data_IF_222636771655
#
_entry.id   IF_222636771655
#
_cell.length_a   1.000
_cell.length_b   1.000
_cell.length_c   1.000
_cell.angle_alpha   90.00
_cell.angle_beta   90.00
_cell.angle_gamma   90.00
#
_symmetry.space_group_name_H-M   'P 1'
#
loop_
_entity.id
_entity.type
_entity.pdbx_description
1 polymer ?
#
# COMPACT_ATOMS: atom_id res chain seq x y z
N UNK A 1 -14.55 14.25 16.92
CA UNK A 1 -13.71 14.41 16.51
C UNK A 1 -13.14 13.98 15.47
N UNK A 2 -13.14 12.90 14.28
CA UNK A 2 -12.97 12.37 13.63
C UNK A 2 -14.07 12.55 12.63
N UNK A 3 -14.81 12.64 12.52
CA UNK A 3 -16.43 13.25 11.67
C UNK A 3 -15.93 14.40 11.72
N UNK A 4 -15.51 15.68 12.85
CA UNK A 4 -15.09 16.91 12.24
C UNK A 4 -14.21 17.35 11.42
N UNK A 5 -12.72 16.19 11.70
CA UNK A 5 -11.90 16.47 10.53
C UNK A 5 -12.37 16.34 9.14
N UNK A 6 -13.03 15.10 8.81
CA UNK A 6 -13.40 14.99 7.58
C UNK A 6 -14.37 16.09 7.34
N UNK A 7 -15.39 16.33 7.63
CA UNK A 7 -16.48 17.55 7.14
C UNK A 7 -15.85 18.70 7.40
N UNK A 8 -14.28 19.07 7.99
CA UNK A 8 -13.82 20.18 7.64
C UNK A 8 -12.89 20.29 6.55
N UNK A 9 -12.15 18.94 5.60
CA UNK A 9 -11.33 18.47 5.07
C UNK A 9 -9.92 18.90 5.25
N UNK A 10 -9.59 18.30 7.16
CA UNK A 10 -8.36 19.00 7.42
C UNK A 10 -7.26 17.87 7.37
N UNK A 11 -7.78 16.52 6.82
CA UNK A 11 -6.82 15.63 6.23
C UNK A 11 -6.33 16.00 5.23
N UNK A 12 -4.72 15.24 5.16
CA UNK A 12 -4.47 15.56 4.14
C UNK A 12 -3.24 14.61 3.49
N UNK A 13 -2.63 14.22 1.91
CA UNK A 13 -1.76 12.79 1.77
C UNK A 13 -0.86 13.24 1.72
N UNK A 14 0.29 12.72 2.26
CA UNK A 14 1.69 12.59 1.90
C UNK A 14 1.87 10.80 0.86
N UNK A 15 3.11 11.56 0.72
CA UNK A 15 3.53 10.52 -0.72
C UNK A 15 5.00 9.76 -0.11
N UNK A 16 5.21 8.49 0.04
CA UNK A 16 6.73 7.94 0.16
C UNK A 16 6.98 6.86 -0.93
N UNK A 17 7.92 6.79 -1.86
CA UNK A 17 8.49 6.39 -2.85
C UNK A 17 8.63 4.97 -2.26
N UNK A 18 8.51 4.60 -3.53
CA UNK A 18 8.50 2.73 -3.58
C UNK A 18 9.55 2.49 -4.78
N UNK A 19 10.69 1.95 -4.31
CA UNK A 19 11.75 2.21 -5.29
C UNK A 19 11.88 0.75 -5.96
N UNK A 20 12.34 1.12 -7.21
CA UNK A 20 13.00 -0.69 -7.83
C UNK A 20 14.58 -0.46 -7.28
N UNK A 21 14.59 -1.93 -6.74
CA UNK A 21 16.27 -2.06 -6.12
C UNK A 21 17.47 -2.22 -7.31
N UNK A 22 17.06 -3.29 -8.24
CA UNK A 22 17.56 -3.45 -9.45
C UNK A 22 18.35 -2.00 -10.09
N UNK A 23 16.95 -1.07 -10.00
CA UNK A 23 17.32 0.37 -11.33
C UNK A 23 17.66 1.88 -10.69
N UNK A 24 17.47 1.29 -8.75
CA UNK A 24 17.41 2.87 -8.31
C UNK A 24 16.46 3.71 -9.01
N UNK A 25 15.66 3.17 -9.38
CA UNK A 25 14.23 4.39 -9.93
C UNK A 25 13.28 4.07 -9.21
N UNK A 26 12.23 5.24 -8.98
CA UNK A 26 11.31 5.37 -8.34
C UNK A 26 10.37 4.67 -9.25
N UNK A 27 9.64 3.77 -8.63
CA UNK A 27 8.44 2.65 -9.54
C UNK A 27 7.50 3.06 -9.18
N UNK A 28 6.67 3.57 -7.71
CA UNK A 28 5.41 4.27 -7.41
C UNK A 28 6.03 4.81 -5.98
N UNK A 29 4.61 5.71 -5.88
CA UNK A 29 4.42 6.36 -4.18
C UNK A 29 3.22 5.30 -3.32
N UNK A 30 3.38 5.37 -2.24
CA UNK A 30 2.17 5.09 -1.10
C UNK A 30 1.93 6.11 -0.90
N UNK A 31 0.08 6.52 -1.11
CA UNK A 31 -0.22 7.77 -0.41
C UNK A 31 -0.57 7.17 1.04
N UNK A 32 -0.17 8.13 1.94
CA UNK A 32 -0.25 8.05 3.29
C UNK A 32 -0.74 9.33 4.00
N UNK A 33 -2.23 8.89 4.87
CA UNK A 33 -3.17 10.28 5.25
C UNK A 33 -2.93 10.58 6.50
N UNK A 34 -2.64 11.83 6.77
CA UNK A 34 -1.96 12.85 7.76
C UNK A 34 -2.98 13.88 8.44
N UNK A 35 -3.22 14.08 9.47
CA UNK A 35 -4.45 14.89 9.81
C UNK A 35 -4.06 16.08 10.49
N UNK A 36 -4.11 17.10 10.80
CA UNK A 36 -3.78 18.20 11.44
C UNK A 36 -2.60 18.29 11.89
N UNK A 37 -1.35 18.90 11.70
CA UNK A 37 -0.38 18.93 12.26
C UNK A 37 -0.27 19.22 13.79
N UNK A 38 0.57 19.21 14.69
CA UNK A 38 0.71 19.61 16.11
C UNK A 38 -0.56 19.29 16.90
N UNK A 39 -1.42 18.55 16.59
CA UNK A 39 -2.52 17.41 17.31
C UNK A 39 -2.32 16.04 16.98
N UNK A 40 -3.35 15.26 17.81
CA UNK A 40 -3.12 13.86 18.41
C UNK A 40 -3.44 13.07 17.27
N UNK A 41 -4.15 13.90 16.42
CA UNK A 41 -4.44 13.23 14.88
C UNK A 41 -3.31 13.55 13.43
N UNK A 42 -2.51 13.96 13.68
CA UNK A 42 -1.80 14.35 12.91
C UNK A 42 -0.47 12.73 12.45
N UNK A 43 -1.02 11.84 13.36
CA UNK A 43 -0.26 10.15 12.66
C UNK A 43 -1.27 9.75 12.50
N UNK A 44 -1.31 8.41 11.42
CA UNK A 44 -2.43 7.34 11.15
C UNK A 44 -3.06 6.94 11.80
N UNK A 45 -2.05 5.79 12.98
CA UNK A 45 -2.45 5.10 13.80
C UNK A 45 -3.96 5.85 14.63
N UNK A 46 -3.34 7.57 15.53
CA UNK A 46 -4.80 7.66 16.14
C UNK A 46 -5.71 8.06 14.92
N UNK A 47 -5.85 8.55 13.57
CA UNK A 47 -6.70 8.34 13.07
C UNK A 47 -7.73 7.15 12.61
N UNK A 48 -7.15 6.36 12.83
CA UNK A 48 -7.92 4.55 12.62
C UNK A 48 -8.17 4.43 13.83
N UNK A 49 -7.65 5.02 15.18
CA UNK A 49 -8.48 4.41 16.11
C UNK A 49 -9.42 5.28 16.45
N UNK A 50 -9.34 6.06 16.22
CA UNK A 50 -10.76 7.06 16.38
C UNK A 50 -11.72 6.85 15.13
N UNK A 51 -11.47 6.48 14.12
CA UNK A 51 -12.54 5.79 12.81
C UNK A 51 -13.04 4.67 13.37
N UNK A 52 -12.33 3.37 14.35
CA UNK A 52 -12.80 2.60 14.46
C UNK A 52 -13.62 3.13 16.15
N UNK A 53 -13.43 3.57 16.86
CA UNK A 53 -14.29 4.09 18.15
C UNK A 53 -15.32 5.35 17.82
N UNK A 54 -15.31 5.53 16.93
CA UNK A 54 -16.34 6.64 16.34
C UNK A 54 -17.11 5.47 14.90
N UNK A 55 -16.92 4.31 14.99
CA UNK A 55 -17.67 3.28 13.78
C UNK A 55 -17.69 4.44 12.61
N UNK A 56 -16.70 5.10 12.10
CA UNK A 56 -16.45 6.31 10.47
C UNK A 56 -15.46 5.01 9.97
N UNK A 57 -14.67 3.90 9.75
CA UNK A 57 -14.36 3.31 9.25
C UNK A 57 -14.44 3.39 7.93
N UNK A 58 -16.06 3.08 7.24
CA UNK A 58 -15.84 2.99 5.87
C UNK A 58 -16.00 4.63 5.57
N UNK A 59 -16.65 5.31 6.13
CA UNK A 59 -15.90 7.11 5.73
C UNK A 59 -14.95 7.36 5.68
N UNK A 60 -13.92 7.23 6.56
CA UNK A 60 -12.74 7.67 6.40
C UNK A 60 -11.98 6.71 5.51
N UNK A 61 -11.70 5.65 4.96
CA UNK A 61 -10.73 4.95 4.28
C UNK A 61 -11.23 5.59 3.00
N UNK A 62 -12.84 5.79 2.65
CA UNK A 62 -13.43 6.16 1.19
C UNK A 62 -12.71 7.78 1.30
N UNK A 63 -12.83 8.44 2.09
CA UNK A 63 -12.19 9.83 2.26
C UNK A 63 -10.74 9.59 2.08
N UNK A 64 -10.29 9.06 2.61
CA UNK A 64 -8.43 8.78 2.20
C UNK A 64 -8.31 8.59 1.00
N UNK A 65 -8.65 7.08 0.35
CA UNK A 65 -8.99 6.85 -1.13
C UNK A 65 -9.11 8.36 -1.74
N UNK A 66 -10.28 9.27 -2.24
CA UNK A 66 -10.64 9.66 -2.48
C UNK A 66 -9.54 11.28 -2.58
N UNK A 67 -9.19 11.54 -1.28
CA UNK A 67 -8.06 12.67 -1.08
C UNK A 67 -6.73 11.81 -2.39
N UNK A 68 -6.41 10.81 -1.62
CA UNK A 68 -5.62 10.82 -2.82
C UNK A 68 -5.37 10.83 -3.98
N UNK A 69 -6.34 9.97 -4.49
CA UNK A 69 -7.14 10.13 -5.96
C UNK A 69 -7.27 11.63 -6.56
N UNK A 70 -7.73 12.80 -6.04
CA UNK A 70 -8.00 13.61 -6.00
C UNK A 70 -6.52 14.70 -6.24
N UNK A 71 -5.63 14.61 -5.53
CA UNK A 71 -4.84 15.44 -5.27
C UNK A 71 -3.47 14.27 -6.43
N UNK A 72 -3.20 13.23 -6.49
CA UNK A 72 -2.63 12.41 -7.89
C UNK A 72 -2.76 13.16 -8.57
N UNK A 73 -4.46 12.93 -9.96
CA UNK A 73 -4.61 13.40 -10.77
C UNK A 73 -4.47 14.64 -10.74
N UNK A 74 -4.37 15.64 -9.82
CA UNK A 74 -4.48 17.31 -10.16
C UNK A 74 -2.63 17.60 -10.22
N UNK A 75 -1.88 16.45 -9.49
CA UNK A 75 -0.42 16.90 -9.87
C UNK A 75 -0.25 16.24 -11.07
N UNK A 76 -0.91 15.69 -12.10
CA UNK A 76 -0.66 15.18 -12.99
C UNK A 76 0.39 14.02 -13.65
N UNK A 77 0.71 13.35 -12.12
CA UNK A 77 1.64 12.44 -11.94
C UNK A 77 1.77 11.23 -12.91
N UNK A 78 2.64 11.03 -14.04
CA UNK A 78 2.60 9.66 -14.91
C UNK A 78 2.75 8.08 -14.16
N UNK A 79 3.16 7.88 -12.68
CA UNK A 79 3.66 6.78 -11.90
C UNK A 79 2.37 6.52 -10.98
N UNK A 80 3.20 5.02 -10.97
CA UNK A 80 1.46 4.20 -10.05
C UNK A 80 1.55 4.45 -8.01
N UNK A 81 0.07 4.54 -8.46
CA UNK A 81 -0.08 5.07 -6.70
C UNK A 81 -0.61 3.81 -6.16
N UNK A 82 0.06 3.75 -4.39
CA UNK A 82 -0.85 2.71 -3.90
C UNK A 82 -1.76 3.59 -2.87
N UNK A 83 -2.70 2.91 -2.36
CA UNK A 83 -4.30 3.49 -1.73
C UNK A 83 -4.43 2.19 -1.07
N UNK A 84 -3.77 2.34 0.32
CA UNK A 84 -4.67 1.32 1.78
C UNK A 84 -6.18 1.36 1.70
N UNK A 85 -6.81 0.54 1.06
CA UNK A 85 -8.37 0.22 1.48
C UNK A 85 -8.55 -1.55 2.13
N UNK A 86 -9.22 -1.33 3.58
CA UNK A 86 -9.78 -2.81 4.22
C UNK A 86 -10.31 -3.58 3.13
N UNK A 87 -10.54 -5.07 3.01
CA UNK A 87 -10.97 -5.92 2.60
C UNK A 87 -12.85 -6.11 2.80
N UNK A 88 -13.09 -5.35 4.03
CA UNK A 88 -14.43 -4.87 4.48
C UNK A 88 -14.53 -3.73 3.56
N UNK A 89 -14.25 -2.80 3.21
CA UNK A 89 -14.45 -1.40 2.57
C UNK A 89 -14.17 -2.15 1.16
N UNK A 90 -13.49 -2.63 0.66
CA UNK A 90 -13.24 -3.17 -0.95
C UNK A 90 -14.45 -3.95 -1.25
N UNK A 91 -14.71 -4.74 -0.30
CA UNK A 91 -16.53 -5.42 -0.74
C UNK A 91 -17.75 -4.37 -1.02
N UNK A 92 -17.44 -3.74 0.06
CA UNK A 92 -19.10 -2.70 0.04
C UNK A 92 -18.71 -1.39 -1.08
N UNK A 93 -17.37 -1.40 -1.82
CA UNK A 93 -17.54 -0.35 -2.64
C UNK A 93 -17.37 -1.06 -4.40
N UNK A 94 -16.99 -2.65 -4.23
CA UNK A 94 -17.31 -3.28 -5.11
C UNK A 94 -19.24 -3.78 -5.22
N UNK A 95 -19.43 -3.83 -4.28
CA UNK A 95 -21.28 -4.21 -4.09
C UNK A 95 -21.84 -2.87 -4.70
N UNK A 96 -21.53 -1.92 -4.42
CA UNK A 96 -21.99 -0.33 -5.07
C UNK A 96 -21.66 -0.11 -6.18
N UNK A 97 -20.39 -0.22 -6.71
CA UNK A 97 -20.28 0.30 -7.48
C UNK A 97 -19.90 -0.60 -8.91
N UNK A 98 -19.66 -1.43 -8.39
CA UNK A 98 -19.24 -2.90 -9.44
C UNK A 98 -17.92 -2.44 -10.55
N UNK A 99 -17.33 -3.12 -11.23
CA UNK A 99 -16.21 -2.89 -12.21
C UNK A 99 -16.36 -1.51 -12.91
N UNK A 100 -17.62 -1.73 -13.88
CA UNK A 100 -17.70 -0.28 -14.69
C UNK A 100 -17.82 0.51 -13.62
N UNK A 101 -18.22 0.96 -12.70
CA UNK A 101 -18.51 1.88 -12.14
C UNK A 101 -16.62 2.13 -10.76
N UNK A 102 -16.11 1.69 -10.70
CA UNK A 102 -15.05 1.86 -9.81
C UNK A 102 -13.99 2.00 -11.13
N UNK A 103 -13.89 2.04 -12.71
CA UNK A 103 -13.58 2.24 -13.47
C UNK A 103 -13.46 4.02 -13.31
N UNK A 104 -14.77 4.24 -13.73
CA UNK A 104 -15.46 6.01 -14.26
C UNK A 104 -14.97 6.15 -12.75
N UNK A 105 -15.25 5.99 -11.34
CA UNK A 105 -14.90 6.83 -10.53
C UNK A 105 -13.63 7.34 -10.81
N UNK A 106 -12.69 5.96 -10.87
CA UNK A 106 -11.14 6.35 -10.57
C UNK A 106 -10.47 7.41 -12.05
N UNK A 107 -11.14 7.03 -13.11
CA UNK A 107 -11.18 7.84 -13.85
C UNK A 107 -11.58 9.90 -13.75
N UNK A 108 -12.63 9.75 -12.84
CA UNK A 108 -13.17 10.94 -12.84
C UNK A 108 -12.32 12.26 -11.95
N UNK A 109 -11.31 11.44 -11.30
CA UNK A 109 -10.29 12.11 -10.32
C UNK A 109 -9.16 12.12 -11.14
N UNK A 110 -8.89 12.17 -12.55
CA UNK A 110 -7.79 12.15 -13.24
C UNK A 110 -6.56 11.06 -13.61
N UNK A 111 -7.18 10.19 -13.20
CA UNK A 111 -6.33 8.80 -12.54
C UNK A 111 -6.38 7.22 -13.59
N UNK A 112 -5.35 6.62 -14.05
CA UNK A 112 -6.02 6.04 -14.97
C UNK A 112 -6.02 3.99 -14.00
N UNK A 113 -6.83 3.46 -14.16
CA UNK A 113 -6.94 2.28 -13.35
C UNK A 113 -5.43 1.76 -13.51
N UNK A 114 -4.89 0.95 -14.49
CA UNK A 114 -3.55 0.57 -14.56
C UNK A 114 -2.69 1.52 -13.95
N UNK A 115 -2.55 2.74 -12.84
CA UNK A 115 -1.98 3.29 -12.23
C UNK A 115 -2.29 2.93 -10.89
N UNK A 116 -3.28 2.51 -10.23
CA UNK A 116 -3.64 2.38 -9.34
C UNK A 116 -3.53 1.03 -8.98
N UNK A 117 -2.58 0.93 -7.48
CA UNK A 117 -3.09 -0.46 -6.91
C UNK A 117 -3.30 -0.03 -5.38
N UNK A 118 -4.63 -1.31 -5.35
CA UNK A 118 -5.05 -1.04 -3.97
C UNK A 118 -4.45 -2.24 -3.13
N UNK A 119 -4.17 -1.54 -2.04
CA UNK A 119 -3.09 -2.31 -1.08
C UNK A 119 -3.95 -2.47 0.24
N UNK A 120 -4.42 -3.81 0.13
CA UNK A 120 -5.62 -4.72 0.93
C UNK A 120 -4.34 -4.26 2.86
N UNK A 121 -4.49 -3.41 3.34
CA UNK A 121 -4.34 -3.80 4.53
C UNK A 121 -5.13 -4.57 5.62
N UNK A 122 -4.94 -4.89 6.83
CA UNK A 122 -5.87 -5.81 7.92
C UNK A 122 -6.40 -6.80 7.14
N UNK A 123 -6.47 -8.10 7.71
CA UNK A 123 -7.13 -9.13 7.53
C UNK A 123 -8.19 -9.31 8.31
N UNK A 124 -8.65 -8.87 8.93
CA UNK A 124 -10.28 -8.61 9.98
C UNK A 124 -11.01 -9.54 9.18
N UNK A 125 -11.12 -11.17 9.32
CA UNK A 125 -11.68 -12.16 9.02
C UNK A 125 -12.96 -11.62 8.04
N UNK A 126 -12.49 -11.71 6.84
CA UNK A 126 -12.94 -11.77 5.52
C UNK A 126 -14.09 -12.98 6.15
N UNK A 127 -15.29 -13.08 6.09
CA UNK A 127 -16.32 -13.96 6.67
C UNK A 127 -16.23 -15.48 5.05
N UNK A 128 -16.02 -14.66 3.94
CA UNK A 128 -16.10 -15.00 2.59
C UNK A 128 -14.89 -14.89 1.72
N UNK A 129 -13.89 -15.68 1.71
CA UNK A 129 -12.76 -15.94 1.12
C UNK A 129 -13.35 -16.16 -0.18
N UNK A 130 -14.09 -16.75 -1.02
CA UNK A 130 -14.51 -16.58 -3.02
C UNK A 130 -14.98 -15.65 -2.80
N UNK A 131 -15.72 -14.72 -2.41
CA UNK A 131 -16.04 -14.01 -2.60
C UNK A 131 -14.69 -12.50 -2.91
N UNK A 132 -14.15 -12.82 -1.87
CA UNK A 132 -13.18 -11.62 -1.53
C UNK A 132 -12.29 -12.17 -3.04
N UNK A 133 -11.68 -13.48 -3.38
CA UNK A 133 -11.44 -14.13 -4.54
C UNK A 133 -12.33 -13.12 -6.11
N UNK A 134 -13.33 -13.64 -6.13
CA UNK A 134 -13.98 -13.20 -7.17
C UNK A 134 -13.82 -11.24 -7.10
N UNK A 135 -13.90 -10.55 -6.10
CA UNK A 135 -13.70 -9.27 -5.91
C UNK A 135 -12.04 -8.62 -6.56
N UNK A 136 -10.99 -9.79 -5.93
CA UNK A 136 -10.00 -9.49 -6.80
C UNK A 136 -9.83 -9.55 -8.29
N UNK A 137 -10.52 -10.69 -8.64
CA UNK A 137 -10.73 -11.12 -10.09
C UNK A 137 -11.25 -9.69 -11.17
N UNK A 138 -12.49 -8.81 -10.74
CA UNK A 138 -12.78 -7.79 -10.69
C UNK A 138 -12.41 -6.78 -10.78
N UNK A 139 -11.43 -6.73 -10.17
CA UNK A 139 -10.66 -5.53 -9.53
C UNK A 139 -9.41 -5.05 -10.87
N UNK A 140 -8.83 -6.50 -10.90
CA UNK A 140 -7.98 -6.83 -11.87
C UNK A 140 -8.39 -6.52 -13.16
N UNK A 141 -9.49 -7.15 -13.64
CA UNK A 141 -10.28 -6.83 -14.69
C UNK A 141 -10.81 -5.49 -15.32
N UNK A 142 -10.90 -4.33 -14.10
CA UNK A 142 -10.88 -3.11 -14.40
C UNK A 142 -9.88 -2.04 -14.47
N UNK A 143 -8.60 -3.27 -14.73
CA UNK A 143 -7.17 -2.70 -14.91
C UNK A 143 -6.50 -2.46 -13.48
N UNK A 144 -6.85 -2.29 -12.30
CA UNK A 144 -6.63 -2.11 -11.25
C UNK A 144 -5.65 -3.14 -10.87
N UNK A 145 -4.28 -3.02 -10.20
CA UNK A 145 -3.42 -3.77 -9.17
C UNK A 145 -4.02 -4.36 -7.78
N UNK A 146 -3.88 -4.87 -7.48
CA UNK A 146 -4.09 -5.25 -5.71
C UNK A 146 -2.64 -5.58 -5.29
N UNK A 147 -1.89 -5.22 -4.20
CA UNK A 147 -0.85 -5.63 -2.99
C UNK A 147 -1.86 -5.96 -1.75
N UNK A 148 -0.94 -6.63 -1.30
CA UNK A 148 -0.90 -7.68 0.25
C UNK A 148 -0.41 -6.75 0.94
N UNK A 149 -0.51 -6.59 2.37
CA UNK A 149 -0.01 -5.51 2.83
C UNK A 149 0.88 -6.20 4.36
N UNK A 150 1.83 -6.03 4.87
CA UNK A 150 2.70 -5.93 5.94
C UNK A 150 2.34 -7.54 6.66
N UNK A 151 3.14 -8.41 5.10
CA UNK A 151 3.17 -9.87 5.16
C UNK A 151 4.18 -9.98 6.22
N UNK A 152 3.62 -10.64 7.20
CA UNK A 152 4.51 -11.22 8.27
C UNK A 152 4.43 -11.31 9.90
N UNK A 153 3.27 -9.81 9.59
CA UNK A 153 3.14 -9.16 11.16
C UNK A 153 2.18 -10.07 12.01
N UNK A 154 1.77 -11.31 11.25
CA UNK A 154 1.07 -12.22 12.18
C UNK A 154 -0.83 -12.26 11.37
N UNK A 155 -1.26 -10.87 10.76
CA UNK A 155 -2.73 -10.78 10.17
C UNK A 155 -2.57 -11.82 8.63
N UNK A 156 -1.52 -10.89 7.76
CA UNK A 156 -1.59 -11.51 6.62
C UNK A 156 -1.61 -13.27 6.47
N UNK A 157 -2.32 -13.88 5.81
CA UNK A 157 -1.72 -15.64 5.60
C UNK A 157 -1.11 -16.18 4.19
N UNK A 158 -0.14 -16.88 4.24
CA UNK A 158 0.18 -17.83 3.18
C UNK A 158 -1.60 -18.05 2.15
N UNK A 159 -2.36 -18.71 2.98
CA UNK A 159 -3.26 -19.14 2.50
C UNK A 159 -4.16 -17.86 1.61
N UNK A 160 -3.98 -16.56 2.27
CA UNK A 160 -4.90 -15.03 1.65
C UNK A 160 -4.03 -14.75 0.29
N UNK A 161 -2.56 -14.91 0.33
CA UNK A 161 -1.85 -14.76 -1.02
C UNK A 161 -1.58 -15.83 -1.76
N UNK A 162 -2.22 -16.93 -1.43
CA UNK A 162 -2.15 -18.33 -2.38
C UNK A 162 -4.18 -17.56 -2.94
N UNK A 163 -4.74 -17.49 -2.65
CA UNK A 163 -6.19 -16.87 -2.95
C UNK A 163 -6.43 -16.02 -3.75
N UNK A 164 -5.74 -14.41 -3.18
CA UNK A 164 -6.24 -13.41 -3.79
C UNK A 164 -4.71 -12.99 -4.88
N UNK A 165 -3.96 -14.15 -5.17
CA UNK A 165 -2.83 -13.83 -6.10
C UNK A 165 -2.70 -11.91 -6.49
N UNK A 166 -2.16 -11.29 -5.40
CA UNK A 166 -1.79 -10.43 -5.85
C UNK A 166 -0.48 -9.88 -6.77
N UNK A 167 -0.77 -8.93 -7.80
CA UNK A 167 0.61 -8.52 -8.14
C UNK A 167 1.98 -8.15 -7.37
N UNK A 168 1.39 -7.72 -6.19
CA UNK A 168 2.30 -7.49 -5.16
C UNK A 168 1.77 -7.68 -3.73
N UNK A 169 3.21 -7.80 -3.08
CA UNK A 169 3.02 -8.68 -1.39
C UNK A 169 4.01 -7.33 -1.04
N UNK A 170 3.86 -6.78 0.27
CA UNK A 170 4.83 -6.02 0.72
C UNK A 170 5.09 -6.94 2.10
N UNK A 171 6.39 -6.96 2.50
CA UNK A 171 7.17 -7.37 3.54
C UNK A 171 7.14 -6.93 4.71
N UNK A 172 6.61 -7.45 5.66
CA UNK A 172 6.59 -6.30 6.90
C UNK A 172 8.14 -6.20 7.19
N UNK A 173 8.37 -4.71 7.93
CA UNK A 173 9.84 -4.39 8.07
C UNK A 173 10.50 -5.40 9.30
N UNK A 174 9.95 -5.85 10.25
CA UNK A 174 10.69 -6.63 10.81
C UNK A 174 11.17 -8.17 10.27
N UNK A 175 10.79 -8.46 8.94
CA UNK A 175 12.05 -9.27 8.34
C UNK A 175 12.98 -8.12 7.61
N UNK A 176 12.48 -7.04 7.29
CA UNK A 176 13.64 -6.47 6.52
C UNK A 176 14.34 -5.48 7.60
N UNK A 177 14.62 -5.23 8.59
CA UNK A 177 15.14 -3.94 9.28
C UNK A 177 16.13 -5.06 10.07
N UNK A 178 17.46 -4.62 9.81
CA UNK A 178 18.69 -4.75 10.16
C UNK A 178 18.93 -6.34 9.98
N UNK A 179 18.45 -6.53 8.75
CA UNK A 179 18.82 -7.97 7.46
C UNK A 179 20.09 -8.42 7.44
N UNK A 180 20.95 -7.48 7.33
CA UNK A 180 22.34 -7.23 7.42
C UNK A 180 23.16 -7.79 8.48
N UNK A 181 22.29 -8.54 9.41
CA UNK A 181 23.26 -8.63 10.93
C UNK A 181 22.58 -10.14 11.36
N UNK A 182 21.29 -10.47 10.62
CA UNK A 182 20.52 -11.75 10.79
C UNK A 182 20.36 -12.47 9.86
N UNK A 183 21.41 -13.59 9.50
CA UNK A 183 21.19 -14.79 8.44
C UNK A 183 19.69 -15.27 8.99
N UNK A 184 18.85 -15.67 9.89
CA UNK A 184 17.75 -16.40 9.54
C UNK A 184 16.51 -15.41 8.89
N UNK A 185 16.95 -13.99 9.28
CA UNK A 185 16.01 -13.17 8.22
C UNK A 185 16.43 -12.83 6.44
N UNK A 186 17.60 -13.07 6.40
CA UNK A 186 18.01 -13.78 4.75
C UNK A 186 17.37 -15.02 4.38
N UNK A 187 17.74 -15.84 5.01
CA UNK A 187 17.02 -17.30 4.91
C UNK A 187 14.99 -16.74 4.57
N UNK A 188 14.29 -16.58 5.51
CA UNK A 188 13.10 -16.32 5.33
C UNK A 188 12.97 -15.24 3.81
N UNK A 189 13.55 -14.59 3.69
CA UNK A 189 13.43 -13.48 2.65
C UNK A 189 13.45 -14.24 1.64
N UNK A 190 14.42 -15.15 1.28
CA UNK A 190 14.89 -16.23 0.37
C UNK A 190 13.51 -17.27 0.19
N UNK A 191 13.05 -17.74 1.09
CA UNK A 191 12.23 -18.66 0.98
C UNK A 191 10.65 -17.94 0.73
N UNK A 192 10.72 -16.58 1.08
CA UNK A 192 9.52 -15.78 -0.10
C UNK A 192 9.63 -15.52 -1.15
N UNK A 193 10.85 -15.27 -1.52
CA UNK A 193 11.06 -15.26 -3.18
C UNK A 193 10.88 -16.59 -3.55
N UNK A 194 10.67 -17.75 -2.75
CA UNK A 194 10.90 -18.82 -3.92
C UNK A 194 9.15 -18.84 -4.19
N UNK A 195 8.66 -18.48 -3.30
CA UNK A 195 6.86 -18.96 -2.84
C UNK A 195 6.18 -17.53 -3.93
N UNK A 196 6.80 -16.24 -3.69
CA UNK A 196 6.44 -15.22 -4.72
C UNK A 196 6.34 -15.68 -6.52
N UNK A 197 7.64 -16.04 -6.67
CA UNK A 197 7.90 -16.99 -7.97
C UNK A 197 6.85 -18.09 -8.45
N UNK A 198 6.07 -18.73 -7.71
CA UNK A 198 5.39 -19.38 -7.47
C UNK A 198 3.92 -18.75 -8.15
N UNK A 199 3.63 -17.71 -7.31
CA UNK A 199 3.01 -17.04 -7.44
C UNK A 199 2.61 -15.83 -8.18
N UNK A 200 3.66 -15.26 -9.48
CA UNK A 200 4.17 -14.63 -10.06
C UNK A 200 4.02 -13.28 -9.71
N UNK A 201 4.33 -13.24 -8.39
CA UNK A 201 4.15 -12.12 -7.35
C UNK A 201 5.59 -11.14 -7.32
N UNK A 202 5.47 -10.26 -7.31
CA UNK A 202 6.53 -9.03 -6.70
C UNK A 202 6.49 -8.72 -5.54
N UNK A 203 7.85 -8.79 -5.14
CA UNK A 203 8.00 -8.51 -3.22
C UNK A 203 8.67 -7.16 -3.17
N UNK A 204 7.68 -6.15 -2.24
CA UNK A 204 8.39 -4.93 -1.60
C UNK A 204 8.91 -4.94 -0.09
N UNK A 205 10.35 -4.99 -0.28
CA UNK A 205 10.55 -4.81 1.27
C UNK A 205 10.08 -3.53 2.28
N UNK A 206 9.80 -3.37 2.64
CA UNK A 206 9.39 -2.08 3.89
C UNK A 206 10.87 -2.34 4.83
N UNK A 207 10.81 -1.08 5.32
CA UNK A 207 11.35 -0.28 6.65
C UNK A 207 13.09 -0.41 6.56
N UNK A 208 13.06 0.05 4.80
CA UNK A 208 14.79 0.13 4.85
C UNK A 208 15.43 1.25 5.21
N UNK A 209 16.14 0.96 6.30
CA UNK A 209 16.58 2.29 7.18
C UNK A 209 18.18 2.41 7.00
N UNK A 210 19.08 1.53 6.57
CA UNK A 210 20.45 1.46 5.95
C UNK A 210 20.84 0.88 4.52
N UNK A 211 22.11 1.18 4.22
CA UNK A 211 22.80 0.76 2.77
C UNK A 211 23.72 -0.45 2.66
N UNK A 212 23.53 -1.15 4.17
CA UNK A 212 23.63 -2.75 4.25
C UNK A 212 22.50 -3.51 3.73
N UNK A 213 22.07 -3.16 4.27
CA UNK A 213 20.32 -3.79 4.67
C UNK A 213 20.23 -3.62 3.32
N UNK A 214 19.86 -2.56 2.32
CA UNK A 214 19.71 -2.54 0.63
C UNK A 214 20.24 -3.57 -0.14
N UNK A 215 21.70 -3.27 0.61
CA UNK A 215 22.58 -4.39 -0.73
C UNK A 215 22.17 -6.14 -0.27
N UNK A 216 21.90 -6.26 0.86
CA UNK A 216 21.54 -7.77 1.01
C UNK A 216 20.20 -7.96 0.30
N UNK A 217 19.07 -7.11 0.37
CA UNK A 217 17.61 -7.21 -0.12
C UNK A 217 17.86 -7.30 -1.46
N UNK A 218 18.63 -6.51 -2.44
CA UNK A 218 18.51 -6.17 -3.87
C UNK A 218 19.85 -7.45 -4.33
N UNK A 219 20.85 -7.99 -3.23
CA UNK A 219 21.06 -9.29 -3.43
C UNK A 219 20.61 -10.58 -3.19
N UNK A 220 19.46 -10.54 -2.77
CA UNK A 220 18.45 -11.32 -3.09
C UNK A 220 17.43 -11.38 -4.06
N UNK A 221 17.52 -10.35 -5.04
CA UNK A 221 17.02 -10.49 -5.99
C UNK A 221 15.20 -9.85 -5.40
N UNK A 222 15.17 -9.29 -4.88
CA UNK A 222 13.95 -8.50 -3.91
C UNK A 222 14.16 -7.53 -4.85
N UNK A 223 12.49 -7.40 -5.78
CA UNK A 223 12.22 -5.75 -6.63
C UNK A 223 12.26 -4.97 -6.43
N UNK A 224 11.72 -4.56 -5.75
CA UNK A 224 11.13 -3.45 -4.75
C UNK A 224 11.35 -3.35 -3.31
N UNK A 225 11.71 -1.50 -3.30
CA UNK A 225 11.59 -1.69 -1.37
C UNK A 225 11.31 -0.53 -0.75
N UNK A 226 11.07 -0.06 0.18
CA UNK A 226 10.24 0.98 1.02
C UNK A 226 10.98 1.07 1.99
N UNK A 227 11.35 2.86 2.17
CA UNK A 227 11.94 2.78 3.82
C UNK A 227 12.97 4.49 3.50
N UNK A 228 12.92 4.72 5.24
CA UNK A 228 13.51 6.04 4.95
C UNK A 228 15.33 6.33 4.76
N UNK A 229 15.52 5.28 4.13
CA UNK A 229 16.76 5.51 3.47
C UNK A 229 16.37 5.57 2.17
N UNK A 230 15.58 5.06 1.21
CA UNK A 230 15.01 5.56 0.20
C UNK A 230 14.61 6.55 0.06
N UNK A 231 13.59 7.05 0.67
CA UNK A 231 12.86 8.32 0.89
C UNK A 231 11.57 8.38 1.86
N UNK A 232 11.87 9.55 2.34
CA UNK A 232 10.55 9.88 3.70
C UNK A 232 9.20 10.46 3.14
N UNK A 233 8.46 9.68 3.66
CA UNK A 233 6.76 10.78 3.22
C UNK A 233 6.72 11.98 3.47
N UNK A 234 6.37 12.75 2.11
CA UNK A 234 6.39 14.35 1.44
C UNK A 234 5.51 14.52 1.16
N UNK A 235 4.97 15.76 1.15
CA UNK A 235 4.14 16.47 0.46
C UNK A 235 3.89 16.15 -0.82
N UNK A 236 4.54 16.32 -2.06
CA UNK A 236 4.65 16.00 -3.30
C UNK A 236 5.77 15.05 -3.26
N UNK A 237 5.37 14.20 -3.90
CA UNK A 237 5.99 12.75 -4.79
C UNK A 237 7.44 12.97 -5.09
N UNK A 238 8.58 12.25 -4.91
CA UNK A 238 9.64 12.88 -5.51
C UNK A 238 9.69 12.10 -7.04
N UNK A 239 10.50 12.76 -7.52
CA UNK A 239 10.64 12.65 -8.89
C UNK A 239 12.15 11.50 -8.80
N UNK A 240 13.08 11.65 -8.34
CA UNK A 240 14.39 11.04 -8.03
C UNK A 240 14.61 10.93 -6.86
N UNK A 241 15.29 9.68 -6.58
CA UNK A 241 15.97 9.10 -5.52
C UNK A 241 17.22 10.37 -5.14
N UNK A 242 17.57 10.62 -3.92
CA UNK A 242 19.11 11.34 -3.92
C UNK A 242 20.15 10.66 -3.88
N UNK A 243 21.27 11.20 -3.94
CA UNK A 243 22.41 10.14 -4.88
C UNK A 243 23.23 9.86 -3.63
N UNK A 244 22.56 9.28 -2.31
CA UNK A 244 22.88 8.48 -1.57
C UNK A 244 22.35 7.41 -1.13
N UNK A 245 21.18 6.97 -1.87
CA UNK A 245 20.95 5.78 -2.06
C UNK A 245 21.49 4.85 -3.00
#
# INVERSE_FOLDING_TARGET
>A
PLAGLIRSKALHTVYQPIVSLCGGTIYSHEALIRGPQGTLFQAPDALLAAAQDENLNFEFEIVCISLALERWGALGESGRLFVNISAAVLVQVMAHYGREGLTKLIRSFGVLPRMLVMEITEYERVADMDQLATIAHDIRSAGVSLALDDFGDGRSSLRLWAQLRPEIVKIDKYFTKNISQHADKVKTIQSLQQIAAIFDTALVAEGIETEDDLRVLRDLGIAYGQGYFLGRPAQLPLAEIGSQA
#
